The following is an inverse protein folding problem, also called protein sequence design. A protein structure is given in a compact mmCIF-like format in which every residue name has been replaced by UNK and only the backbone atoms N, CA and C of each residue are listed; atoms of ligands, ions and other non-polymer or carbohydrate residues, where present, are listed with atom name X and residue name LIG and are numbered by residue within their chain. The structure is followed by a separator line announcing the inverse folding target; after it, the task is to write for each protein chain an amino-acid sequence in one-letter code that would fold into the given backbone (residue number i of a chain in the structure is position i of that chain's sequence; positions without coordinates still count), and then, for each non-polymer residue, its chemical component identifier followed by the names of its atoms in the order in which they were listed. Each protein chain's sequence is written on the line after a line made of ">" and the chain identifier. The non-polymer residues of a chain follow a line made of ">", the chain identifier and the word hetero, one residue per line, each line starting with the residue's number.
data_IF_545832767431
#
_entry.id   IF_545832767431
#
_cell.length_a   1.000
_cell.length_b   1.000
_cell.length_c   1.000
_cell.angle_alpha   90.00
_cell.angle_beta   90.00
_cell.angle_gamma   90.00
#
_symmetry.space_group_name_H-M   'P 1'
#
loop_
_entity.id
_entity.type
_entity.pdbx_description
1 polymer ?
#
# COMPACT_ATOMS: atom_id res chain seq x y z
N UNK A 1 -49.78 -43.48 -18.67
CA UNK A 1 -49.38 -44.65 -17.77
C UNK A 1 -48.54 -43.67 -17.19
N UNK A 2 -48.36 -44.15 -15.93
CA UNK A 2 -47.22 -43.36 -15.32
C UNK A 2 -45.62 -44.27 -14.53
N UNK A 3 -45.07 -44.53 -14.88
CA UNK A 3 -43.95 -45.45 -13.76
C UNK A 3 -43.23 -44.49 -13.11
N UNK A 4 -43.49 -44.87 -11.47
CA UNK A 4 -42.61 -44.17 -10.90
C UNK A 4 -41.61 -45.58 -10.57
N UNK A 5 -40.74 -45.51 -10.11
CA UNK A 5 -39.99 -46.99 -9.82
C UNK A 5 -38.23 -46.52 -9.56
N UNK A 6 -37.49 -46.73 -8.34
CA UNK A 6 -35.93 -46.37 -8.16
C UNK A 6 -35.07 -46.85 -9.09
N UNK A 7 -34.63 -45.84 -9.66
CA UNK A 7 -33.20 -46.28 -10.66
C UNK A 7 -32.21 -46.57 -10.11
N UNK A 8 -31.50 -47.73 -9.58
CA UNK A 8 -30.26 -47.57 -9.26
C UNK A 8 -29.00 -48.12 -10.33
N UNK A 9 -28.22 -47.67 -9.81
CA UNK A 9 -27.09 -47.49 -10.96
C UNK A 9 -25.43 -47.51 -10.39
N UNK A 10 -25.24 -49.18 -10.32
CA UNK A 10 -23.73 -49.41 -9.67
C UNK A 10 -23.12 -49.65 -10.75
N UNK A 11 -21.50 -48.29 -10.91
CA UNK A 11 -20.75 -48.56 -12.19
C UNK A 11 -19.65 -49.74 -11.66
N UNK A 12 -19.82 -50.47 -12.03
CA UNK A 12 -18.73 -51.95 -11.69
C UNK A 12 -17.59 -51.80 -12.63
N UNK A 13 -17.14 -51.46 -14.28
CA UNK A 13 -16.02 -51.59 -14.89
C UNK A 13 -16.34 -49.93 -15.57
N UNK A 14 -15.41 -49.19 -15.11
CA UNK A 14 -15.22 -48.19 -15.80
C UNK A 14 -13.73 -47.51 -15.94
N UNK A 15 -12.63 -48.91 -16.14
CA UNK A 15 -11.74 -48.78 -16.35
C UNK A 15 -10.51 -47.79 -15.84
N UNK A 16 -11.41 -47.28 -14.52
CA UNK A 16 -10.35 -46.25 -13.50
C UNK A 16 -10.92 -44.66 -13.60
N UNK A 17 -11.85 -44.47 -14.58
CA UNK A 17 -12.45 -43.23 -14.72
C UNK A 17 -13.00 -42.44 -13.31
N UNK A 18 -13.70 -43.49 -12.52
CA UNK A 18 -14.14 -42.85 -11.37
C UNK A 18 -13.15 -42.81 -10.25
N UNK A 19 -11.90 -43.48 -10.72
CA UNK A 19 -10.52 -42.82 -9.62
C UNK A 19 -9.84 -41.89 -9.83
N UNK A 20 -10.08 -41.62 -11.75
CA UNK A 20 -9.72 -40.63 -11.97
C UNK A 20 -10.20 -39.15 -12.10
N UNK A 21 -11.85 -39.24 -11.96
CA UNK A 21 -12.15 -38.41 -11.30
C UNK A 21 -11.85 -38.16 -9.93
N UNK A 22 -11.89 -39.04 -8.60
CA UNK A 22 -11.48 -38.68 -7.59
C UNK A 22 -10.19 -37.36 -7.85
N UNK A 23 -9.38 -38.39 -8.48
CA UNK A 23 -7.81 -37.81 -8.59
C UNK A 23 -8.00 -36.38 -8.87
N UNK A 24 -8.99 -35.81 -10.03
CA UNK A 24 -9.46 -35.17 -9.91
C UNK A 24 -10.08 -33.52 -9.44
N UNK A 25 -10.91 -34.24 -8.51
CA UNK A 25 -11.67 -33.71 -7.51
C UNK A 25 -10.43 -33.27 -5.99
N UNK A 26 -9.41 -34.55 -5.95
CA UNK A 26 -8.39 -33.87 -4.94
C UNK A 26 -7.49 -32.88 -5.64
N UNK A 27 -6.61 -33.01 -6.38
CA UNK A 27 -6.10 -32.22 -7.22
C UNK A 27 -7.05 -30.78 -6.96
N UNK A 28 -7.95 -30.57 -7.39
CA UNK A 28 -8.84 -29.35 -7.43
C UNK A 28 -9.10 -28.90 -5.63
N UNK A 29 -9.10 -29.54 -4.94
CA UNK A 29 -9.43 -29.03 -3.35
C UNK A 29 -7.91 -28.39 -3.00
N UNK A 30 -6.61 -29.27 -3.72
CA UNK A 30 -5.58 -28.73 -2.99
C UNK A 30 -5.38 -27.66 -4.01
N UNK A 31 -5.87 -27.78 -4.77
CA UNK A 31 -5.50 -26.16 -5.78
C UNK A 31 -6.55 -25.01 -4.66
N UNK A 32 -7.70 -25.26 -4.44
CA UNK A 32 -8.38 -24.15 -3.76
C UNK A 32 -7.87 -23.75 -2.65
N UNK A 33 -7.10 -25.10 -1.90
CA UNK A 33 -6.51 -24.63 -0.52
C UNK A 33 -5.30 -23.69 -0.79
N UNK A 34 -4.61 -24.00 -1.70
CA UNK A 34 -3.23 -23.40 -1.68
C UNK A 34 -3.29 -21.84 -2.39
N UNK A 35 -4.78 -22.02 -3.46
CA UNK A 35 -5.23 -20.21 -3.52
C UNK A 35 -5.26 -19.57 -2.06
N UNK A 36 -6.28 -20.52 -1.49
CA UNK A 36 -6.91 -19.87 0.10
C UNK A 36 -5.66 -19.10 0.53
N UNK A 37 -4.30 -20.02 0.66
CA UNK A 37 -3.24 -20.11 1.36
C UNK A 37 -2.75 -18.49 0.78
N UNK A 38 -2.39 -18.20 -0.57
CA UNK A 38 -1.63 -17.46 -0.97
C UNK A 38 -2.47 -16.36 -0.80
N UNK A 39 -3.75 -15.91 -1.34
CA UNK A 39 -4.85 -14.79 -0.33
C UNK A 39 -4.17 -14.40 0.70
N UNK A 40 -4.07 -15.28 1.65
CA UNK A 40 -3.97 -14.81 3.27
C UNK A 40 -2.27 -14.09 3.10
N UNK A 41 -1.13 -14.79 2.84
CA UNK A 41 0.13 -13.98 2.67
C UNK A 41 0.04 -13.26 1.95
N UNK A 42 -0.75 -12.89 0.46
CA UNK A 42 -1.38 -11.80 0.14
C UNK A 42 -1.53 -10.73 1.11
N UNK A 43 -2.05 -10.62 1.49
CA UNK A 43 -3.31 -9.80 2.58
C UNK A 43 -2.19 -8.65 3.50
N UNK A 44 -1.69 -9.78 4.27
CA UNK A 44 -0.35 -10.33 5.32
C UNK A 44 0.93 -9.15 4.83
N UNK A 45 1.37 -9.42 3.69
CA UNK A 45 2.03 -8.45 3.07
C UNK A 45 1.73 -7.11 1.95
N UNK A 46 0.29 -7.07 2.02
CA UNK A 46 -0.40 -5.57 1.69
C UNK A 46 -0.16 -4.85 3.22
N UNK A 47 -0.57 -5.45 4.32
CA UNK A 47 -0.84 -4.50 5.58
C UNK A 47 0.25 -4.27 6.11
N UNK A 48 0.91 -5.44 6.01
CA UNK A 48 2.92 -4.51 6.64
C UNK A 48 3.73 -3.70 5.52
N UNK A 49 3.42 -4.09 4.34
CA UNK A 49 3.96 -2.91 3.36
C UNK A 49 3.45 -1.44 3.53
N UNK A 50 1.96 -1.35 3.78
CA UNK A 50 1.58 0.09 3.95
C UNK A 50 1.89 0.41 5.02
N UNK A 51 1.39 -0.19 6.19
CA UNK A 51 2.40 0.30 7.59
C UNK A 51 3.74 0.56 7.43
N UNK A 52 4.48 0.02 6.65
CA UNK A 52 5.75 0.36 7.18
C UNK A 52 6.18 1.23 6.08
N UNK A 53 5.26 1.81 5.19
CA UNK A 53 5.41 2.83 4.05
C UNK A 53 5.24 4.00 5.20
N UNK A 54 3.91 3.98 5.68
CA UNK A 54 3.37 4.91 6.73
C UNK A 54 4.22 5.60 7.76
N UNK A 55 5.05 4.23 8.49
CA UNK A 55 5.61 5.14 9.29
C UNK A 55 7.12 5.76 8.79
N UNK A 56 7.76 5.17 8.12
CA UNK A 56 8.69 5.45 6.98
C UNK A 56 8.27 6.96 6.37
N UNK A 57 7.25 7.05 6.22
CA UNK A 57 6.81 8.28 5.47
C UNK A 57 6.83 9.49 6.59
N UNK A 58 6.03 9.26 7.73
CA UNK A 58 5.76 10.29 8.79
C UNK A 58 7.58 10.54 9.30
N UNK A 59 8.51 9.67 9.32
CA UNK A 59 9.99 10.08 9.81
C UNK A 59 10.08 11.12 8.61
N UNK A 60 10.48 10.66 7.31
CA UNK A 60 10.47 11.77 6.28
C UNK A 60 9.66 12.85 6.17
N UNK A 61 8.47 13.15 6.33
CA UNK A 61 7.78 14.63 6.22
C UNK A 61 8.62 15.07 7.63
N UNK A 62 8.31 14.86 8.52
CA UNK A 62 9.10 15.32 9.73
C UNK A 62 10.17 16.05 9.73
N UNK A 63 11.46 15.19 9.04
CA UNK A 63 12.71 15.48 8.77
C UNK A 63 12.67 16.65 7.74
N UNK A 64 12.04 16.93 6.60
CA UNK A 64 11.69 17.77 5.45
C UNK A 64 11.31 19.14 5.90
N UNK A 65 10.24 18.83 7.35
CA UNK A 65 9.50 19.69 8.09
C UNK A 65 10.74 20.71 8.75
N UNK A 66 11.30 20.27 9.42
CA UNK A 66 12.69 21.01 10.05
C UNK A 66 13.59 21.37 8.94
N UNK A 67 14.06 20.91 7.98
CA UNK A 67 14.23 20.76 6.85
C UNK A 67 14.40 22.48 6.08
N UNK A 68 12.42 22.53 5.76
CA UNK A 68 12.07 23.34 5.31
C UNK A 68 11.97 24.71 6.23
N UNK A 69 11.80 24.70 7.35
CA UNK A 69 11.67 25.50 8.82
C UNK A 69 13.11 26.28 8.51
N UNK A 70 14.36 25.45 8.57
CA UNK A 70 15.60 25.66 9.01
C UNK A 70 15.84 27.11 7.44
N UNK A 71 15.49 26.63 6.55
CA UNK A 71 15.66 26.98 4.73
C UNK A 71 14.68 28.71 4.81
N UNK A 72 13.72 27.99 5.63
CA UNK A 72 13.08 29.58 5.45
C UNK A 72 13.66 30.90 6.35
N UNK A 73 14.32 30.39 7.23
CA UNK A 73 14.90 31.24 8.33
C UNK A 73 16.27 31.52 7.68
N UNK A 74 17.18 30.83 6.81
CA UNK A 74 18.08 31.12 5.90
C UNK A 74 17.81 32.00 4.83
N UNK A 75 16.88 32.29 4.68
CA UNK A 75 15.98 32.83 3.36
C UNK A 75 16.06 34.19 3.76
N UNK A 76 15.07 34.54 5.31
CA UNK A 76 15.47 35.59 6.49
C UNK A 76 16.61 36.38 6.47
N UNK A 77 17.14 35.58 6.71
CA UNK A 77 19.55 36.23 7.08
C UNK A 77 19.56 36.15 5.22
N UNK A 78 19.43 35.82 4.73
CA UNK A 78 20.33 36.20 3.30
C UNK A 78 19.53 37.45 2.82
N UNK A 79 17.90 37.95 3.25
CA UNK A 79 17.63 39.07 2.41
C UNK A 79 17.60 40.42 3.39
N UNK A 80 17.55 39.98 4.85
CA UNK A 80 18.20 40.72 5.67
C UNK A 80 19.86 41.14 5.05
N UNK A 81 20.44 40.25 4.76
CA UNK A 81 22.44 40.73 4.50
C UNK A 81 22.24 41.17 3.59
N UNK A 82 20.99 40.99 2.58
CA UNK A 82 21.36 42.14 1.08
C UNK A 82 20.29 43.31 1.71
N UNK A 83 19.75 43.76 2.50
CA UNK A 83 19.01 44.89 2.42
C UNK A 83 19.86 45.67 3.11
N UNK A 84 20.59 45.36 4.13
CA UNK A 84 22.03 45.60 4.60
C UNK A 84 23.25 46.10 4.11
N UNK A 85 23.00 46.17 2.12
CA UNK A 85 24.52 45.62 1.52
C UNK A 85 25.58 45.01 1.99
N UNK A 86 25.52 43.75 2.51
CA UNK A 86 26.55 42.89 2.86
C UNK A 86 26.96 41.51 2.24
N UNK A 87 25.65 41.84 1.49
CA UNK A 87 25.79 40.56 -0.04
C UNK A 87 25.36 40.63 -1.46
N UNK A 88 25.42 40.24 -2.41
CA UNK A 88 25.31 40.34 -3.50
C UNK A 88 23.42 39.31 -3.19
N UNK A 89 22.43 40.33 -4.48
CA UNK A 89 21.18 39.52 -4.53
C UNK A 89 21.66 37.61 -5.09
N UNK A 90 22.14 37.02 -5.40
CA UNK A 90 22.54 35.56 -5.69
C UNK A 90 22.16 35.11 -4.80
N UNK A 91 22.92 35.23 -3.69
CA UNK A 91 22.33 34.67 -2.53
C UNK A 91 20.87 34.57 -1.79
N UNK A 92 20.25 35.61 -2.28
CA UNK A 92 19.13 35.41 -1.71
C UNK A 92 18.21 34.18 -2.63
N UNK A 93 18.35 34.37 -3.86
CA UNK A 93 17.82 33.34 -4.82
C UNK A 93 18.33 32.42 -4.76
N UNK A 94 19.75 31.76 -4.18
CA UNK A 94 19.79 30.81 -3.62
C UNK A 94 19.49 29.88 -2.47
N UNK A 95 19.20 31.12 -1.88
CA UNK A 95 18.05 30.73 -0.27
C UNK A 95 17.08 30.17 -0.55
N UNK A 96 16.28 31.39 -1.50
CA UNK A 96 15.13 31.39 -2.22
C UNK A 96 14.67 29.56 -2.65
N UNK A 97 15.68 28.96 -3.54
CA UNK A 97 15.73 27.89 -4.51
C UNK A 97 15.26 26.93 -3.09
N UNK A 98 16.40 26.92 -2.48
CA UNK A 98 16.58 26.32 -1.32
C UNK A 98 15.35 25.68 -0.77
N UNK A 99 14.95 26.69 -0.17
CA UNK A 99 13.54 26.94 0.60
C UNK A 99 12.41 26.21 -0.22
N UNK A 100 12.27 26.70 -1.70
CA UNK A 100 11.18 26.19 -2.47
C UNK A 100 11.48 24.86 -2.66
N UNK A 101 12.67 24.22 -2.81
CA UNK A 101 12.35 22.86 -3.02
C UNK A 101 12.54 21.93 -1.99
N UNK A 102 12.38 22.23 -0.94
CA UNK A 102 12.40 21.90 0.28
C UNK A 102 10.85 21.73 0.61
N UNK A 103 10.18 22.93 0.32
CA UNK A 103 8.73 23.21 0.48
C UNK A 103 7.65 22.08 -0.31
N UNK A 104 8.71 21.92 -1.57
CA UNK A 104 7.67 21.36 -2.67
C UNK A 104 7.97 19.65 -2.36
N UNK A 105 9.19 19.31 -1.99
CA UNK A 105 9.28 17.91 -1.14
C UNK A 105 8.14 18.22 0.08
N UNK A 106 8.24 18.59 0.84
CA UNK A 106 7.59 18.48 2.09
C UNK A 106 6.03 18.30 1.80
N UNK A 107 5.52 19.25 0.32
CA UNK A 107 3.95 19.13 0.21
C UNK A 107 3.96 17.93 -0.31
N UNK A 108 5.02 17.03 -1.34
CA UNK A 108 4.64 15.88 -2.16
C UNK A 108 4.52 15.06 -1.04
N UNK A 109 5.67 14.75 0.07
CA UNK A 109 5.25 13.93 1.04
C UNK A 109 4.17 14.40 2.27
N UNK A 110 3.72 15.22 2.21
CA UNK A 110 2.06 14.99 3.28
C UNK A 110 1.23 14.57 2.07
N UNK A 111 1.32 14.40 1.45
CA UNK A 111 0.27 14.25 -0.10
C UNK A 111 0.65 12.51 -0.12
N UNK A 112 1.77 12.03 0.41
CA UNK A 112 2.23 10.55 0.30
C UNK A 112 1.37 10.13 1.21
N UNK A 113 1.70 10.82 2.77
CA UNK A 113 1.13 10.52 3.88
C UNK A 113 -0.07 10.01 4.21
N UNK A 114 -1.00 11.39 2.97
CA UNK A 114 -2.32 11.25 2.58
C UNK A 114 -3.06 9.59 2.00
N UNK A 115 -2.09 9.40 1.22
CA UNK A 115 -2.22 8.14 0.02
C UNK A 115 -2.21 6.92 0.96
N UNK A 116 -0.74 6.71 1.50
CA UNK A 116 -0.29 5.82 2.82
C UNK A 116 -1.93 4.77 3.41
N UNK A 117 -2.02 6.04 4.32
CA UNK A 117 -3.34 6.06 5.43
C UNK A 117 -4.46 5.36 4.54
N UNK A 118 -4.66 5.77 3.36
CA UNK A 118 -6.09 5.18 2.22
C UNK A 118 -5.37 3.98 1.76
N UNK A 119 -4.10 3.53 1.70
CA UNK A 119 -3.78 2.11 1.40
C UNK A 119 -3.47 0.83 2.73
N UNK A 120 -3.05 1.32 3.74
CA UNK A 120 -3.69 0.76 4.78
C UNK A 120 -5.07 0.74 4.91
N UNK A 121 -5.73 1.37 4.66
CA UNK A 121 -7.61 1.27 5.06
C UNK A 121 -7.98 0.55 4.25
N UNK A 122 -7.76 0.36 3.00
CA UNK A 122 -7.66 -0.52 1.79
C UNK A 122 -7.28 -2.00 2.10
N UNK A 123 -5.94 -2.06 2.65
CA UNK A 123 -5.22 -3.25 3.20
C UNK A 123 -6.06 -4.03 3.74
N UNK A 124 -6.50 -3.42 5.31
CA UNK A 124 -6.88 -3.88 6.36
C UNK A 124 -8.93 -4.35 5.64
N UNK A 125 -8.69 -4.11 4.64
CA UNK A 125 -9.88 -4.51 4.30
C UNK A 125 -11.35 -3.78 3.83
N UNK A 126 -10.98 -2.18 4.41
CA UNK A 126 -11.84 -1.27 3.73
C UNK A 126 -12.85 -1.05 4.61
N UNK A 127 -12.81 -1.16 6.09
CA UNK A 127 -13.69 -0.93 7.34
C UNK A 127 -14.75 -2.48 7.60
N UNK A 128 -14.35 -2.93 8.40
CA UNK A 128 -14.95 -4.05 8.93
C UNK A 128 -16.44 -3.61 9.54
N UNK A 129 -17.35 -4.31 9.09
CA UNK A 129 -18.80 -4.26 9.04
C UNK A 129 -18.58 -4.74 10.98
N UNK A 130 -19.06 -4.41 11.95
CA UNK A 130 -19.28 -4.34 13.36
C UNK A 130 -19.70 -5.87 13.35
N UNK A 131 -18.77 -6.38 13.77
CA UNK A 131 -18.91 -8.49 13.95
C UNK A 131 -20.33 -8.25 14.95
N UNK A 132 -21.73 -8.68 14.36
CA UNK A 132 -22.71 -8.87 14.94
C UNK A 132 -22.79 -10.19 15.76
#
# INVERSE_FOLDING_TARGET
>A
AYSFGPKITWPIFHWGAIKNNIRVQSAREEQYLAAYEKTILTAVGEVRNALTSEVRERQRNASLKLGLDAAKDALSVANDKYNSGLTDYNNVIIAQKAYLTLSEQYAISSGELTSNIVRLFKALGGGWEPME
#
